data_IF_992454909845
#
_entry.id   IF_992454909845
#
_cell.length_a   1.000
_cell.length_b   1.000
_cell.length_c   1.000
_cell.angle_alpha   90.00
_cell.angle_beta   90.00
_cell.angle_gamma   90.00
#
_symmetry.space_group_name_H-M   'P 1'
#
loop_
_entity.id
_entity.type
_entity.pdbx_description
1 polymer ?
#
# COMPACT_ATOMS: atom_id res chain seq x y z
N UNK A 1 23.33 40.44 21.26
CA UNK A 1 22.14 40.47 20.29
C UNK A 1 21.65 39.77 19.19
N UNK A 2 22.69 40.28 18.25
CA UNK A 2 22.43 39.55 16.96
C UNK A 2 23.13 38.27 16.58
N UNK A 3 23.67 37.62 17.46
CA UNK A 3 23.68 36.06 17.07
C UNK A 3 22.51 35.29 17.71
N UNK A 4 22.00 35.83 19.14
CA UNK A 4 20.84 34.71 19.41
C UNK A 4 19.51 34.58 18.62
N UNK A 5 19.30 35.77 17.06
CA UNK A 5 18.57 35.88 16.20
C UNK A 5 18.83 34.79 15.79
N UNK A 6 19.86 34.21 14.91
CA UNK A 6 20.33 33.57 13.56
C UNK A 6 19.81 32.08 14.20
N UNK A 7 20.56 31.64 15.51
CA UNK A 7 19.62 30.36 16.02
C UNK A 7 18.41 29.98 16.34
N UNK A 8 17.53 31.12 16.71
CA UNK A 8 16.40 31.42 16.59
C UNK A 8 15.80 30.70 15.12
N UNK A 9 16.12 31.10 14.45
CA UNK A 9 15.55 30.84 12.84
C UNK A 9 16.00 29.21 12.49
N UNK A 10 17.18 28.59 13.13
CA UNK A 10 17.76 27.12 12.21
C UNK A 10 16.30 26.07 13.18
N UNK A 11 15.78 26.20 14.56
CA UNK A 11 15.57 25.38 14.91
C UNK A 11 14.01 25.50 14.57
N UNK A 12 13.07 26.61 13.43
CA UNK A 12 11.89 26.56 12.92
C UNK A 12 12.04 25.81 11.83
N UNK A 13 13.35 24.61 11.08
CA UNK A 13 13.31 23.82 9.95
C UNK A 13 12.78 22.70 10.22
N UNK A 14 13.17 22.15 11.47
CA UNK A 14 12.83 20.84 11.86
C UNK A 14 11.81 20.47 11.65
N UNK A 15 10.66 20.81 11.05
CA UNK A 15 9.57 20.00 10.86
C UNK A 15 9.15 18.58 10.41
N UNK A 16 9.22 18.19 11.45
CA UNK A 16 8.86 16.27 11.14
C UNK A 16 8.30 15.72 10.44
N UNK A 17 8.94 15.33 9.42
CA UNK A 17 8.23 14.56 8.69
C UNK A 17 7.62 12.99 9.22
N UNK A 18 5.91 13.65 9.68
CA UNK A 18 5.52 12.66 10.08
C UNK A 18 5.68 11.46 8.66
N UNK A 19 6.66 10.18 8.80
CA UNK A 19 6.35 9.42 8.06
C UNK A 19 4.81 8.51 8.50
N UNK A 20 4.18 9.05 8.06
CA UNK A 20 2.57 8.21 7.75
C UNK A 20 2.91 6.94 8.03
N UNK A 21 2.82 6.51 8.85
CA UNK A 21 3.25 4.95 8.73
C UNK A 21 2.56 3.86 7.87
N UNK A 22 3.22 3.35 7.01
CA UNK A 22 2.45 2.91 5.75
C UNK A 22 0.82 2.23 6.58
N UNK A 23 0.00 2.63 6.26
CA UNK A 23 -1.24 2.22 6.57
C UNK A 23 -1.19 0.84 5.85
N UNK A 24 -1.41 -0.22 7.14
CA UNK A 24 -1.11 -1.42 6.43
C UNK A 24 -2.00 -1.87 5.99
N UNK A 25 -1.24 -2.18 5.02
CA UNK A 25 -1.88 -3.12 3.61
C UNK A 25 -2.92 -4.47 4.62
N UNK A 26 -3.51 -4.48 4.17
CA UNK A 26 -4.94 -5.54 4.74
C UNK A 26 -4.09 -6.60 4.05
N UNK A 27 -3.12 -7.35 5.30
CA UNK A 27 -2.19 -8.49 5.21
C UNK A 27 -3.51 -9.53 4.08
N UNK A 28 -3.00 -10.15 3.04
CA UNK A 28 -3.56 -11.12 2.13
C UNK A 28 -3.88 -12.37 2.74
N UNK A 29 -4.48 -13.12 2.79
CA UNK A 29 -5.31 -14.44 3.29
C UNK A 29 -6.19 -15.29 2.17
N UNK A 30 -7.05 -16.24 3.04
CA UNK A 30 -7.97 -16.94 2.26
C UNK A 30 -9.27 -16.57 2.70
N UNK A 31 -9.61 -15.88 4.17
CA UNK A 31 -10.71 -15.25 4.28
C UNK A 31 -11.13 -14.09 4.66
N UNK A 32 -12.53 -13.81 5.24
CA UNK A 32 -13.04 -12.77 5.39
C UNK A 32 -12.65 -11.66 4.21
N UNK A 33 -12.35 -10.34 5.20
CA UNK A 33 -11.67 -9.40 4.17
C UNK A 33 -10.56 -9.22 3.57
N UNK A 34 -9.39 -10.37 4.06
CA UNK A 34 -8.09 -10.30 3.47
C UNK A 34 -8.79 -11.49 2.37
N UNK A 35 -9.41 -11.87 1.86
CA UNK A 35 -9.73 -13.23 1.43
C UNK A 35 -9.75 -12.65 -0.31
N UNK A 36 -9.85 -14.11 -1.54
CA UNK A 36 -9.07 -13.75 -2.80
C UNK A 36 -10.28 -12.56 -3.19
N UNK A 37 -11.34 -12.71 -3.23
CA UNK A 37 -12.49 -11.63 -3.44
C UNK A 37 -11.65 -9.76 -3.29
N UNK A 38 -11.09 -9.94 -2.54
CA UNK A 38 -10.87 -8.37 -1.76
C UNK A 38 -8.93 -8.04 -2.50
N UNK A 39 -8.46 -9.12 -3.11
CA UNK A 39 -6.53 -8.51 -3.35
C UNK A 39 -6.78 -7.65 -4.23
N UNK A 40 -7.23 -7.57 -4.93
CA UNK A 40 -7.64 -5.93 -5.96
C UNK A 40 -7.14 -5.32 -5.04
N UNK A 41 -8.24 -5.04 -4.63
CA UNK A 41 -8.77 -3.73 -3.21
C UNK A 41 -7.39 -3.37 -2.36
N UNK A 42 -6.51 -4.60 -2.36
CA UNK A 42 -5.56 -4.63 -1.26
C UNK A 42 -4.46 -2.99 -1.08
N UNK A 43 -4.21 -2.66 -2.36
CA UNK A 43 -3.43 -1.22 -2.46
C UNK A 43 -3.95 0.08 -3.00
N UNK A 44 -4.28 0.63 -2.14
CA UNK A 44 -4.57 2.31 -2.04
C UNK A 44 -4.06 3.19 -3.53
N UNK A 45 -2.80 2.94 -3.73
CA UNK A 45 -2.32 3.58 -4.55
C UNK A 45 -1.31 2.94 -5.60
N UNK A 46 -1.65 1.60 -5.83
CA UNK A 46 -0.64 0.80 -6.87
C UNK A 46 -1.43 -0.40 -7.68
N UNK A 47 -1.03 -0.34 -9.37
CA UNK A 47 -1.71 -1.34 -9.91
C UNK A 47 -1.63 -2.53 -9.75
N UNK A 48 -0.14 -2.83 -8.88
CA UNK A 48 -0.21 -4.35 -9.29
C UNK A 48 -0.82 -5.40 -8.78
N UNK A 49 -1.78 -5.51 -7.74
CA UNK A 49 -2.91 -6.12 -7.52
C UNK A 49 -4.26 -5.71 -8.58
N UNK A 50 -4.15 -5.28 -9.70
CA UNK A 50 -5.47 -4.90 -10.55
C UNK A 50 -5.79 -5.99 -10.76
N UNK A 51 -4.66 -6.72 -11.23
CA UNK A 51 -4.98 -8.12 -12.12
C UNK A 51 -6.07 -9.25 -11.63
N UNK A 52 -5.62 -9.41 -10.56
CA UNK A 52 -6.06 -9.81 -9.10
C UNK A 52 -8.25 -10.10 -9.70
N UNK A 53 -8.50 -8.53 -9.94
CA UNK A 53 -9.78 -8.25 -10.52
C UNK A 53 -10.13 -8.27 -11.80
N UNK A 54 -9.33 -7.92 -12.87
CA UNK A 54 -9.17 -7.42 -13.95
C UNK A 54 -8.56 -8.17 -14.96
N UNK A 55 -7.61 -9.09 -14.62
CA UNK A 55 -7.09 -10.00 -15.43
C UNK A 55 -7.65 -11.24 -16.04
N UNK A 56 -7.21 -10.98 -17.42
CA UNK A 56 -8.52 -12.22 -17.83
C UNK A 56 -7.90 -13.85 -18.34
N UNK A 57 -6.92 -13.55 -17.49
CA UNK A 57 -6.02 -14.80 -17.59
C UNK A 57 -5.16 -15.36 -16.42
N UNK A 58 -6.13 -15.20 -15.40
CA UNK A 58 -5.79 -15.31 -14.29
C UNK A 58 -5.73 -17.26 -13.81
N UNK A 59 -5.41 -17.55 -12.77
CA UNK A 59 -5.00 -19.03 -12.56
C UNK A 59 -5.62 -18.96 -10.56
N UNK A 60 -6.18 -20.26 -10.24
CA UNK A 60 -6.77 -21.13 -11.64
C UNK A 60 -7.67 -21.40 -12.13
N UNK A 61 -7.73 -22.96 -12.95
CA UNK A 61 -8.58 -22.67 -13.82
C UNK A 61 -9.60 -24.08 -14.15
N UNK A 62 -10.58 -24.19 -14.26
CA UNK A 62 -10.91 -26.07 -14.48
C UNK A 62 -10.75 -26.44 -15.42
N UNK A 63 -10.04 -27.60 -15.52
CA UNK A 63 -9.38 -28.46 -17.02
C UNK A 63 -10.38 -29.37 -17.28
N UNK A 64 -10.76 -28.95 -18.54
CA UNK A 64 -11.90 -29.87 -18.77
C UNK A 64 -12.21 -30.97 -19.27
N UNK A 65 -10.29 -31.47 -19.75
CA UNK A 65 -9.81 -32.88 -20.91
C UNK A 65 -8.54 -32.62 -20.24
N UNK A 66 -8.57 -34.27 -19.49
CA UNK A 66 -7.05 -34.51 -18.81
C UNK A 66 -6.44 -35.65 -20.08
N UNK A 67 -6.49 -35.96 -20.65
CA UNK A 67 -6.39 -37.38 -21.39
C UNK A 67 -5.15 -37.28 -22.71
#
# INVERSE_FOLDING_TARGET
MRFGLLIGFLLLFSSSFAEAGEKLLQPWGYEGGAGPDHWGEMEREHEKHLQCREGQNQSPINIVNVH
#
